data_IF_978976901647
#
_entry.id   IF_978976901647
#
_cell.length_a   1.000
_cell.length_b   1.000
_cell.length_c   1.000
_cell.angle_alpha   90.00
_cell.angle_beta   90.00
_cell.angle_gamma   90.00
#
_symmetry.space_group_name_H-M   'P 1'
#
loop_
_entity.id
_entity.type
_entity.pdbx_description
1 polymer ?
#
# COMPACT_ATOMS: atom_id res chain seq x y z
N UNK A 1 -24.62 8.86 -11.10
CA UNK A 1 -22.91 9.08 -10.49
C UNK A 1 -22.23 7.94 -10.83
N UNK A 2 -21.74 7.96 -11.42
CA UNK A 2 -20.65 6.72 -12.30
C UNK A 2 -19.85 6.47 -10.61
N UNK A 3 -19.73 5.12 -9.97
CA UNK A 3 -19.15 4.78 -9.17
C UNK A 3 -17.46 4.26 -9.62
N UNK A 4 -16.39 5.16 -9.36
CA UNK A 4 -15.52 4.50 -9.70
C UNK A 4 -14.53 3.72 -8.54
N UNK A 5 -14.49 2.39 -9.12
CA UNK A 5 -13.81 1.76 -8.14
C UNK A 5 -12.44 1.71 -8.21
N UNK A 6 -11.71 2.23 -7.56
CA UNK A 6 -10.12 1.66 -6.99
C UNK A 6 -9.61 1.29 -6.35
N UNK A 7 -8.70 0.02 -7.57
CA UNK A 7 -8.09 -0.71 -6.49
C UNK A 7 -6.78 -0.04 -5.66
N UNK A 8 -6.39 -0.45 -4.45
CA UNK A 8 -5.32 -0.26 -3.26
C UNK A 8 -4.69 -1.08 -2.79
N UNK A 9 -3.76 -1.71 -3.30
CA UNK A 9 -2.88 -2.74 -2.61
C UNK A 9 -1.68 -2.03 -1.31
N UNK A 10 -2.15 -2.71 -0.36
CA UNK A 10 -0.86 -2.29 0.76
C UNK A 10 0.03 -3.77 0.98
N UNK A 11 1.10 -3.86 1.31
CA UNK A 11 2.04 -5.03 1.73
C UNK A 11 2.71 -4.64 2.69
N UNK A 12 2.95 -4.94 3.72
CA UNK A 12 3.02 -4.89 4.82
C UNK A 12 4.14 -5.95 5.06
N UNK A 13 5.92 -5.56 5.68
CA UNK A 13 6.72 -6.16 5.97
C UNK A 13 6.59 -6.59 7.29
N UNK A 14 6.55 -7.60 7.92
CA UNK A 14 6.42 -7.56 9.31
C UNK A 14 7.49 -8.38 10.03
N UNK A 15 8.17 -8.30 10.90
CA UNK A 15 9.02 -8.69 11.64
C UNK A 15 8.76 -10.19 12.57
N UNK A 16 9.67 -10.36 13.10
CA UNK A 16 9.11 -11.76 14.02
C UNK A 16 8.59 -11.86 14.96
N UNK A 17 8.07 -10.75 15.99
CA UNK A 17 7.66 -9.66 16.92
C UNK A 17 6.27 -9.25 16.33
N UNK A 18 6.11 -9.20 15.02
CA UNK A 18 4.63 -8.81 14.48
C UNK A 18 5.04 -6.97 14.37
N UNK A 19 5.96 -6.38 14.35
CA UNK A 19 6.06 -4.68 14.02
C UNK A 19 6.90 -4.68 12.58
N UNK A 20 6.06 -3.50 12.18
CA UNK A 20 6.02 -3.56 11.00
C UNK A 20 7.09 -2.73 10.70
N UNK A 21 8.14 -3.77 9.54
CA UNK A 21 9.97 -2.75 9.24
C UNK A 21 9.51 -2.12 7.86
N UNK A 22 8.51 -2.30 6.54
CA UNK A 22 8.68 -2.27 5.36
C UNK A 22 6.96 -1.95 5.11
N UNK A 23 6.15 -0.76 4.69
CA UNK A 23 5.03 -0.61 3.80
C UNK A 23 5.27 -0.17 2.87
N UNK A 24 5.14 -1.03 1.59
CA UNK A 24 4.38 -0.58 0.01
C UNK A 24 3.31 -0.58 0.48
N UNK A 25 2.65 0.52 -0.88
CA UNK A 25 1.48 0.89 -0.77
C UNK A 25 1.38 1.56 -2.65
N UNK A 26 0.64 0.77 -2.95
CA UNK A 26 0.10 0.93 -4.72
C UNK A 26 -1.14 1.15 -5.09
N UNK A 27 -1.23 2.60 -5.47
CA UNK A 27 -2.64 3.07 -5.83
C UNK A 27 -2.60 3.55 -7.45
N UNK A 28 -3.78 2.10 -7.70
CA UNK A 28 -3.38 2.32 -9.53
C UNK A 28 -3.91 3.41 -9.86
N UNK A 29 -5.58 3.87 -9.57
CA UNK A 29 -6.34 5.39 -9.82
C UNK A 29 -5.29 6.43 -9.88
N UNK A 30 -4.49 6.34 -8.48
CA UNK A 30 -3.92 7.65 -8.17
C UNK A 30 -2.21 7.38 -9.25
N UNK A 31 -1.94 6.40 -9.92
CA UNK A 31 -0.85 7.01 -10.87
C UNK A 31 0.29 6.40 -9.52
N UNK A 32 0.08 6.06 -8.09
CA UNK A 32 1.07 6.11 -7.46
C UNK A 32 1.57 4.42 -7.41
N UNK A 33 2.74 4.02 -8.32
CA UNK A 33 3.42 2.68 -8.09
C UNK A 33 4.24 2.50 -6.84
N UNK A 34 4.24 1.40 -6.13
CA UNK A 34 5.47 0.97 -5.27
C UNK A 34 5.56 2.28 -4.48
N UNK A 35 4.75 3.05 -3.82
CA UNK A 35 5.86 4.41 -2.81
C UNK A 35 5.45 3.47 -1.55
N UNK A 36 6.97 3.51 -0.93
CA UNK A 36 7.17 3.28 0.31
C UNK A 36 6.99 4.32 1.09
N UNK A 37 6.19 3.67 2.11
CA UNK A 37 5.86 4.21 3.25
C UNK A 37 6.37 4.31 4.59
N UNK A 38 7.70 4.80 4.92
CA UNK A 38 8.74 4.75 5.89
C UNK A 38 7.54 4.36 7.46
N UNK A 39 8.16 3.36 8.24
CA UNK A 39 7.18 3.63 9.36
C UNK A 39 7.97 4.62 10.34
#
# INVERSE_FOLDING_TARGET
MANIKSKIELNVELDENRVPEKLHWTAQDGGISNAEAKA
#
